data_IF_730396700928
#
_entry.id   IF_730396700928
#
_cell.length_a   1.000
_cell.length_b   1.000
_cell.length_c   1.000
_cell.angle_alpha   90.00
_cell.angle_beta   90.00
_cell.angle_gamma   90.00
#
_symmetry.space_group_name_H-M   'P 1'
#
loop_
_entity.id
_entity.type
_entity.pdbx_description
1 polymer ?
#
# COMPACT_ATOMS: atom_id res chain seq x y z
N UNK A 1 28.28 43.72 -43.20
CA UNK A 1 28.57 43.00 -41.66
C UNK A 1 27.27 42.09 -40.82
N UNK A 2 27.44 40.74 -40.78
CA UNK A 2 26.15 39.90 -40.54
C UNK A 2 26.80 39.43 -38.90
N UNK A 3 26.30 40.34 -37.90
CA UNK A 3 26.29 39.88 -36.92
C UNK A 3 25.66 38.15 -36.29
N UNK A 4 26.13 37.29 -36.17
CA UNK A 4 25.70 35.80 -35.63
C UNK A 4 25.10 35.76 -34.24
N UNK A 5 24.04 35.35 -34.74
CA UNK A 5 23.22 34.80 -32.81
C UNK A 5 24.17 33.85 -32.70
N UNK A 6 24.15 34.21 -31.22
CA UNK A 6 24.45 33.39 -30.23
C UNK A 6 23.55 33.24 -29.03
N UNK A 7 22.09 31.95 -29.29
CA UNK A 7 21.67 31.81 -28.17
C UNK A 7 22.19 30.77 -27.55
N UNK A 8 22.75 31.03 -26.23
CA UNK A 8 22.69 30.18 -25.20
C UNK A 8 21.39 29.36 -24.62
N UNK A 9 20.97 28.28 -24.99
CA UNK A 9 19.95 27.34 -24.30
C UNK A 9 20.83 26.75 -23.44
N UNK A 10 20.75 27.30 -21.94
CA UNK A 10 20.93 26.94 -20.25
C UNK A 10 19.97 25.06 -20.35
N UNK A 11 20.74 24.60 -20.73
CA UNK A 11 19.74 23.23 -20.54
C UNK A 11 20.19 23.16 -19.01
N UNK A 12 19.21 23.34 -18.35
CA UNK A 12 19.91 22.85 -16.92
C UNK A 12 18.75 21.75 -16.61
N UNK A 13 19.89 20.39 -16.41
CA UNK A 13 20.45 19.13 -16.53
C UNK A 13 20.11 19.15 -15.10
N UNK A 14 18.51 19.28 -14.26
CA UNK A 14 18.06 18.47 -13.16
C UNK A 14 17.99 17.33 -12.89
N UNK A 15 19.40 16.66 -11.81
CA UNK A 15 19.47 15.15 -11.77
C UNK A 15 18.01 15.18 -11.07
N UNK A 16 17.30 14.13 -11.43
CA UNK A 16 16.12 13.41 -10.81
C UNK A 16 16.66 12.81 -9.58
N UNK A 17 16.41 13.41 -8.29
CA UNK A 17 16.33 13.22 -6.94
C UNK A 17 15.82 12.04 -6.61
N UNK A 18 16.24 10.96 -7.09
CA UNK A 18 15.95 9.17 -5.87
C UNK A 18 15.60 9.55 -4.95
N UNK A 19 15.00 10.23 -4.17
CA UNK A 19 14.87 10.10 -2.25
C UNK A 19 14.99 8.69 -2.17
N UNK A 20 16.27 8.26 -1.52
CA UNK A 20 16.56 7.35 -1.12
C UNK A 20 15.57 6.68 0.29
N UNK A 21 14.86 5.70 0.42
CA UNK A 21 13.76 4.94 1.05
C UNK A 21 14.67 4.82 2.43
N UNK A 22 14.31 5.22 3.39
CA UNK A 22 14.90 4.62 4.76
C UNK A 22 14.74 3.64 5.45
N UNK A 23 15.90 2.93 5.60
CA UNK A 23 15.44 1.63 6.72
C UNK A 23 14.28 1.55 7.61
N UNK A 24 13.71 2.44 8.03
CA UNK A 24 12.77 2.37 9.12
C UNK A 24 11.74 2.15 8.37
N UNK A 25 11.33 2.98 7.28
CA UNK A 25 10.17 2.50 6.40
C UNK A 25 10.07 1.06 5.62
N UNK A 26 11.19 0.25 5.30
CA UNK A 26 11.46 -0.87 5.20
C UNK A 26 10.97 -2.23 6.19
N UNK A 27 11.38 -1.08 7.24
CA UNK A 27 10.73 -2.26 8.53
C UNK A 27 10.09 -3.67 7.69
N UNK A 28 9.63 -4.89 8.46
CA UNK A 28 8.97 -5.72 7.97
C UNK A 28 7.73 -5.10 9.09
N UNK A 29 7.21 -4.66 10.15
CA UNK A 29 6.50 -3.67 10.87
C UNK A 29 5.66 -2.85 10.03
N UNK A 30 6.47 -2.53 9.15
CA UNK A 30 5.83 -0.97 8.25
C UNK A 30 5.22 -1.65 7.11
N UNK A 31 5.90 -3.02 6.50
CA UNK A 31 5.45 -3.50 5.11
C UNK A 31 4.96 -4.36 4.97
N UNK A 32 4.59 -5.27 6.49
CA UNK A 32 3.17 -6.17 6.21
C UNK A 32 2.21 -6.17 6.78
N UNK A 33 2.08 -5.03 7.12
CA UNK A 33 1.01 -4.41 7.63
C UNK A 33 -0.08 -4.33 6.52
N UNK A 34 -1.29 -4.15 6.68
CA UNK A 34 -2.22 -4.37 5.84
C UNK A 34 -2.43 -2.97 5.69
N UNK A 35 -2.39 -2.44 6.53
CA UNK A 35 -2.76 -0.89 6.72
C UNK A 35 -1.74 0.41 7.43
N UNK A 36 -0.50 0.53 6.59
CA UNK A 36 0.15 0.65 7.16
C UNK A 36 -0.07 2.46 7.42
N UNK A 37 0.50 2.43 9.15
CA UNK A 37 -0.11 4.45 9.46
C UNK A 37 0.34 5.48 8.68
N UNK A 38 1.62 5.23 8.20
CA UNK A 38 2.65 6.43 7.35
C UNK A 38 1.42 6.52 6.41
N UNK A 39 1.08 5.19 5.34
CA UNK A 39 1.08 5.31 3.92
C UNK A 39 -0.83 5.59 4.30
N UNK A 40 -1.56 5.18 5.27
CA UNK A 40 -3.05 5.73 5.65
C UNK A 40 -3.33 7.28 5.71
N UNK A 41 -1.89 7.95 6.77
CA UNK A 41 -2.03 9.45 6.56
C UNK A 41 -2.12 10.32 5.57
N UNK A 42 -1.08 9.90 4.45
CA UNK A 42 -0.78 10.03 3.52
C UNK A 42 -1.64 10.14 2.39
N UNK A 43 -2.46 8.74 2.70
CA UNK A 43 -4.02 9.32 1.69
C UNK A 43 -5.07 9.89 1.86
N UNK A 44 -5.05 10.05 3.89
CA UNK A 44 -6.09 10.59 3.96
C UNK A 44 -6.07 12.25 3.75
N UNK A 45 -4.78 12.82 4.08
CA UNK A 45 -4.33 14.14 3.50
C UNK A 45 -4.69 14.44 2.58
N UNK A 46 -4.05 13.59 1.46
CA UNK A 46 -4.94 13.43 -0.03
C UNK A 46 -6.21 13.71 0.04
N UNK A 47 -7.04 13.06 0.44
CA UNK A 47 -8.71 13.38 0.12
C UNK A 47 -9.07 14.46 1.10
N UNK A 48 -8.78 14.81 1.96
CA UNK A 48 -8.92 16.38 2.13
C UNK A 48 -9.56 15.68 3.68
N UNK A 49 -9.24 14.39 4.11
CA UNK A 49 -9.88 14.32 5.63
C UNK A 49 -8.77 14.59 6.53
N UNK A 50 -9.44 15.49 7.85
CA UNK A 50 -9.21 16.53 8.93
C UNK A 50 -8.31 16.00 9.57
N UNK A 51 -7.46 16.24 9.98
CA UNK A 51 -5.84 15.73 10.47
C UNK A 51 -6.33 15.05 11.53
N UNK A 52 -7.13 15.45 12.65
CA UNK A 52 -7.54 15.13 13.89
C UNK A 52 -8.35 13.54 13.90
N UNK A 53 -9.20 13.55 12.55
CA UNK A 53 -10.17 12.66 12.11
C UNK A 53 -9.03 11.40 11.37
N UNK A 54 -8.13 12.09 10.58
CA UNK A 54 -7.40 11.12 9.58
C UNK A 54 -6.07 10.51 10.57
N UNK A 55 -5.41 11.03 11.88
CA UNK A 55 -5.24 10.19 12.88
C UNK A 55 -5.81 9.47 13.34
N UNK A 56 -7.18 9.24 13.81
CA UNK A 56 -8.13 8.48 14.68
C UNK A 56 -8.37 7.32 13.39
N UNK A 57 -9.05 7.50 12.31
CA UNK A 57 -8.78 6.43 11.26
C UNK A 57 -7.45 5.69 11.45
N UNK A 58 -6.35 6.52 10.96
CA UNK A 58 -5.27 5.78 11.24
C UNK A 58 -4.62 5.03 12.22
N UNK A 59 -4.72 5.47 13.72
CA UNK A 59 -4.86 4.53 14.93
C UNK A 59 -5.79 2.92 14.85
N UNK A 60 -7.29 3.41 14.41
CA UNK A 60 -8.35 2.57 14.34
C UNK A 60 -7.83 1.26 13.20
N UNK A 61 -7.37 1.68 12.49
CA UNK A 61 -6.91 0.68 11.32
C UNK A 61 -5.30 0.04 11.70
N UNK A 62 -4.53 0.75 12.27
CA UNK A 62 -3.76 -0.07 12.95
C UNK A 62 -3.62 -0.85 13.73
N UNK A 63 -4.83 -0.91 15.06
CA UNK A 63 -5.77 -1.91 15.61
C UNK A 63 -6.38 -3.15 14.80
N UNK A 64 -6.70 -2.68 13.76
CA UNK A 64 -7.78 -3.52 12.84
C UNK A 64 -6.91 -4.45 12.14
N UNK A 65 -5.63 -3.89 11.44
CA UNK A 65 -4.84 -5.41 10.99
C UNK A 65 -4.86 -6.92 11.54
N UNK A 66 -5.11 -6.90 12.75
CA UNK A 66 -4.97 -8.08 12.77
C UNK A 66 -6.47 -8.65 12.71
N UNK A 67 -7.25 -8.15 12.45
CA UNK A 67 -9.05 -9.21 12.23
C UNK A 67 -9.18 -8.99 10.84
N UNK A 68 -7.77 -8.32 9.86
CA UNK A 68 -7.76 -9.31 8.52
C UNK A 68 -7.72 -10.35 8.57
N UNK A 69 -6.85 -10.74 8.99
CA UNK A 69 -6.20 -12.09 9.21
C UNK A 69 -7.41 -13.27 9.40
N UNK A 70 -8.14 -12.91 10.64
CA UNK A 70 -9.64 -13.82 11.08
C UNK A 70 -10.60 -14.10 10.03
N UNK A 71 -10.61 -13.09 9.77
CA UNK A 71 -11.87 -12.21 8.83
C UNK A 71 -11.77 -13.03 6.97
N UNK A 72 -10.75 -13.45 6.11
CA UNK A 72 -9.84 -13.84 5.73
C UNK A 72 -10.15 -15.56 5.76
N UNK A 73 -9.78 -16.05 7.10
CA UNK A 73 -10.09 -17.06 7.46
C UNK A 73 -11.36 -17.70 7.92
N UNK A 74 -11.96 -16.61 8.35
CA UNK A 74 -13.74 -17.16 8.56
C UNK A 74 -14.35 -17.53 7.35
N UNK A 75 -13.98 -16.13 6.21
CA UNK A 75 -14.71 -16.19 5.12
C UNK A 75 -13.83 -17.43 4.63
N UNK A 76 -12.92 -17.56 4.18
CA UNK A 76 -12.31 -18.43 3.34
C UNK A 76 -13.21 -20.10 3.62
N UNK A 77 -13.23 -20.24 5.08
CA UNK A 77 -13.83 -21.36 5.62
C UNK A 77 -15.47 -21.96 4.70
N UNK A 78 -16.16 -20.81 4.89
CA UNK A 78 -17.61 -20.40 4.06
C UNK A 78 -17.35 -20.92 2.68
N UNK A 79 -16.41 -21.28 2.30
CA UNK A 79 -16.23 -20.81 0.62
C UNK A 79 -15.80 -22.63 -0.14
N UNK A 80 -16.61 -22.93 -1.41
CA UNK A 80 -16.54 -24.52 -1.74
C UNK A 80 -15.70 -24.41 -3.03
N UNK A 81 -14.75 -24.71 -3.58
CA UNK A 81 -13.63 -25.36 -2.43
C UNK A 81 -13.30 -23.77 -1.51
N UNK A 82 -12.19 -24.51 -0.55
CA UNK A 82 -11.74 -23.44 0.32
C UNK A 82 -10.18 -22.49 -0.45
N UNK A 83 -10.87 -21.56 -1.21
CA UNK A 83 -9.38 -20.53 -1.79
C UNK A 83 -7.95 -20.74 -1.16
N UNK A 84 -8.05 -20.92 0.23
CA UNK A 84 -6.58 -20.77 0.95
C UNK A 84 -6.12 -22.20 1.05
N UNK A 85 -6.66 -23.93 0.63
CA UNK A 85 -6.41 -24.43 0.48
C UNK A 85 -5.75 -25.28 -0.78
N UNK A 86 -6.45 -24.54 -1.99
CA UNK A 86 -6.17 -24.75 -3.47
C UNK A 86 -5.16 -23.68 -4.19
N UNK A 87 -3.53 -24.38 -4.57
CA UNK A 87 -2.65 -23.46 -5.05
C UNK A 87 -3.14 -22.52 -6.39
N UNK A 88 -4.09 -23.69 -6.89
CA UNK A 88 -4.44 -22.83 -7.82
C UNK A 88 -5.64 -21.85 -8.20
N UNK A 89 -6.55 -21.62 -6.88
CA UNK A 89 -7.06 -20.70 -6.51
C UNK A 89 -6.36 -19.12 -6.58
N UNK A 90 -5.44 -18.88 -7.07
CA UNK A 90 -5.08 -17.21 -7.39
C UNK A 90 -5.66 -16.03 -7.40
N UNK A 91 -6.85 -16.60 -8.32
CA UNK A 91 -7.95 -15.61 -8.61
C UNK A 91 -8.18 -15.17 -7.24
N UNK A 92 -9.46 -16.50 -6.16
CA UNK A 92 -10.29 -16.27 -5.82
C UNK A 92 -9.58 -16.08 -4.42
N UNK A 93 -8.20 -16.30 -4.20
CA UNK A 93 -7.65 -15.55 -2.91
C UNK A 93 -7.24 -14.34 -3.00
N UNK A 94 -7.05 -13.87 -4.08
CA UNK A 94 -6.98 -12.55 -3.96
C UNK A 94 -8.13 -11.13 -4.43
N UNK A 95 -9.14 -11.67 -4.48
CA UNK A 95 -10.67 -11.57 -4.17
C UNK A 95 -11.11 -11.56 -3.09
N UNK A 96 -10.76 -12.86 -2.34
CA UNK A 96 -11.03 -12.86 -0.93
C UNK A 96 -10.29 -12.34 -0.15
N UNK A 97 -8.93 -11.78 -0.47
CA UNK A 97 -7.86 -10.47 0.30
C UNK A 97 -8.74 -9.13 -0.26
N UNK A 98 -8.79 -9.00 -1.28
CA UNK A 98 -9.12 -7.47 -1.73
C UNK A 98 -10.88 -7.26 -0.65
N UNK A 99 -11.60 -8.09 -0.51
CA UNK A 99 -12.71 -8.17 -0.13
C UNK A 99 -13.18 -8.12 1.61
N UNK A 100 -12.20 -8.40 2.08
CA UNK A 100 -11.42 -8.60 3.80
C UNK A 100 -11.02 -7.13 4.08
N UNK A 101 -10.09 -6.90 2.93
CA UNK A 101 -8.97 -5.51 3.27
C UNK A 101 -10.63 -4.08 3.55
N UNK A 102 -10.93 -4.37 2.21
CA UNK A 102 -12.66 -3.41 1.94
C UNK A 102 -13.47 -3.47 3.14
N UNK A 103 -13.60 -4.72 3.27
CA UNK A 103 -15.04 -4.77 4.58
C UNK A 103 -14.25 -4.14 6.28
N UNK A 104 -13.24 -4.33 6.39
CA UNK A 104 -12.16 -3.72 7.65
C UNK A 104 -12.03 -2.15 7.45
N UNK A 105 -11.60 -1.71 6.12
CA UNK A 105 -11.26 -0.64 6.03
C UNK A 105 -13.08 0.16 5.89
N UNK A 106 -14.13 -0.02 5.67
CA UNK A 106 -15.17 0.52 5.20
C UNK A 106 -16.05 0.82 6.80
N UNK A 107 -15.74 -0.50 7.73
CA UNK A 107 -16.20 -0.25 8.80
C UNK A 107 -15.55 1.05 9.55
N UNK A 108 -13.87 1.08 9.63
CA UNK A 108 -13.50 1.72 10.36
C UNK A 108 -13.64 3.26 9.66
N UNK A 109 -13.83 3.57 8.50
CA UNK A 109 -13.95 4.70 7.60
C UNK A 109 -15.71 5.46 7.95
N UNK A 110 -16.67 4.24 8.15
CA UNK A 110 -17.65 4.35 8.90
C UNK A 110 -17.73 5.08 10.24
N UNK A 111 -17.46 4.21 10.63
CA UNK A 111 -17.06 4.28 12.81
C UNK A 111 -16.22 6.07 12.95
N UNK A 112 -15.74 6.64 11.91
CA UNK A 112 -15.21 7.42 11.72
C UNK A 112 -16.59 9.19 11.15
N UNK A 113 -17.29 8.53 10.36
CA UNK A 113 -17.89 9.18 9.73
C UNK A 113 -17.72 9.45 8.34
N UNK A 114 -17.20 8.54 7.94
CA UNK A 114 -17.05 8.61 6.58
C UNK A 114 -17.56 7.61 5.84
N UNK A 115 -18.07 8.10 5.03
CA UNK A 115 -19.48 6.84 4.23
C UNK A 115 -19.83 7.11 2.79
N UNK A 116 -18.68 7.72 1.92
CA UNK A 116 -18.61 7.75 0.68
C UNK A 116 -18.09 6.85 0.35
N UNK A 117 -18.81 5.47 -0.09
CA UNK A 117 -18.07 4.47 -0.70
C UNK A 117 -17.06 4.39 -1.84
N UNK A 118 -17.52 4.57 -3.09
CA UNK A 118 -16.60 5.53 -3.98
C UNK A 118 -15.31 6.44 -3.42
N UNK A 119 -15.38 6.82 -2.77
CA UNK A 119 -13.72 7.72 -2.09
C UNK A 119 -13.14 6.98 -1.65
N UNK A 120 -14.24 5.67 -0.32
CA UNK A 120 -13.45 4.64 0.07
C UNK A 120 -12.69 3.58 -0.44
N UNK A 121 -13.56 3.13 -1.53
CA UNK A 121 -12.85 2.34 -2.30
C UNK A 121 -11.13 2.79 -2.87
N UNK A 122 -11.25 4.27 -3.07
CA UNK A 122 -9.86 4.73 -4.39
C UNK A 122 -9.29 4.84 -3.02
N UNK A 123 -9.40 5.46 -1.47
CA UNK A 123 -8.12 5.48 -0.38
C UNK A 123 -7.59 4.13 -0.81
N UNK A 124 -8.41 3.26 -0.18
CA UNK A 124 -7.87 1.76 0.07
C UNK A 124 -6.66 1.19 -1.09
N UNK A 125 -7.40 1.22 -2.60
CA UNK A 125 -6.68 0.97 -4.08
C UNK A 125 -5.44 1.76 -3.46
N UNK A 126 -5.00 3.15 -3.34
CA UNK A 126 -4.20 4.03 -3.26
C UNK A 126 -2.74 3.65 -2.03
N UNK A 127 -3.69 3.12 -0.61
CA UNK A 127 -2.84 2.76 0.34
C UNK A 127 -2.14 1.56 -0.08
N UNK A 128 -2.75 0.27 -0.47
CA UNK A 128 -2.48 -0.80 -1.17
C UNK A 128 -1.37 -0.33 -2.57
N UNK A 129 -1.09 0.21 -3.44
CA UNK A 129 -0.95 0.58 -4.39
C UNK A 129 0.66 1.35 -3.86
N UNK A 130 0.60 2.31 -3.12
CA UNK A 130 1.66 3.03 -2.15
C UNK A 130 2.99 2.09 -1.50
N UNK A 131 2.13 0.58 -0.61
CA UNK A 131 2.66 -0.47 -0.12
C UNK A 131 3.44 -1.18 -0.98
N UNK A 132 3.06 -1.61 -2.14
CA UNK A 132 3.81 -2.13 -3.61
C UNK A 132 4.39 -1.84 -3.88
N UNK A 133 4.63 -0.42 -4.23
CA UNK A 133 5.22 0.45 -4.97
C UNK A 133 6.52 1.21 -3.85
N UNK A 134 6.54 0.99 -2.13
CA UNK A 134 7.44 0.78 -1.58
C UNK A 134 8.14 -0.23 -1.25
N UNK A 135 7.53 -1.58 -0.94
CA UNK A 135 8.24 -2.76 -1.03
C UNK A 135 9.26 -3.12 -2.43
N UNK A 136 8.58 -2.79 -3.57
CA UNK A 136 9.16 -2.52 -4.88
C UNK A 136 11.10 -1.86 -4.78
N UNK A 137 10.82 -0.35 -4.07
CA UNK A 137 11.93 0.65 -3.66
C UNK A 137 12.90 -0.90 -2.57
N UNK A 138 12.43 -0.94 -1.61
CA UNK A 138 13.22 -1.33 -0.26
C UNK A 138 13.98 -2.77 -1.33
N UNK A 139 13.11 -3.40 -1.89
CA UNK A 139 13.86 -4.27 -2.48
C UNK A 139 14.96 -4.12 -3.82
N UNK A 140 14.30 -3.14 -4.43
CA UNK A 140 15.54 -2.77 -5.74
C UNK A 140 16.80 -2.16 -4.71
N UNK A 141 16.92 -1.30 -3.31
CA UNK A 141 17.74 -0.97 -2.89
C UNK A 141 18.46 -2.32 -1.68
N UNK A 142 18.00 -3.34 -1.47
CA UNK A 142 18.83 -4.54 -1.07
C UNK A 142 18.44 -4.05 0.63
N UNK A 143 17.68 -3.87 0.82
CA UNK A 143 16.82 -3.19 2.41
C UNK A 143 16.12 -4.76 2.93
N UNK A 144 15.81 -5.04 1.67
CA UNK A 144 14.44 -6.55 2.67
C UNK A 144 15.59 -7.59 2.30
N UNK A 145 15.33 -8.51 2.58
CA UNK A 145 15.99 -10.14 2.98
C UNK A 145 15.40 -10.39 1.67
N UNK A 146 16.73 -11.20 0.86
CA UNK A 146 16.51 -11.85 -0.65
C UNK A 146 15.58 -12.74 0.10
N UNK A 147 14.44 -13.45 -0.62
CA UNK A 147 13.26 -14.09 -0.51
C UNK A 147 14.30 -15.66 -0.68
N UNK A 148 13.97 -16.61 -0.27
CA UNK A 148 14.84 -18.16 -0.36
C UNK A 148 14.62 -18.97 -2.36
N UNK A 149 13.83 -18.35 -2.76
CA UNK A 149 13.67 -18.69 -4.11
C UNK A 149 15.23 -18.30 -5.23
N UNK A 150 15.99 -18.33 -4.44
CA UNK A 150 17.47 -17.68 -5.55
C UNK A 150 18.22 -18.85 -5.14
N UNK A 151 17.91 -20.14 -4.45
CA UNK A 151 18.39 -21.49 -4.23
C UNK A 151 17.63 -22.76 -4.82
N UNK A 152 16.96 -22.16 -5.77
CA UNK A 152 16.18 -23.45 -6.20
C UNK A 152 16.65 -23.39 -7.75
N UNK A 153 17.81 -23.12 -8.53
CA UNK A 153 18.43 -23.48 -9.71
C UNK A 153 19.97 -24.12 -8.77
N UNK A 154 20.16 -25.22 -8.78
CA UNK A 154 21.19 -25.94 -9.14
C UNK A 154 20.90 -27.36 -9.47
#
# INVERSE_FOLDING_TARGET
MKIKSLLIVMFFLLPAMISAVSQEECSQEVLFKFYPKGFVLEVLDKHDIPKGKAQKIADSLYEADQQVVMIIGQKASTMSPNPLEDIKADKERAQLFRDSLMEVFNDVMAQNGVTDNDDIKVMLDEIQQMRMQRFDQCRKQGLLPKMPSENIRN
#
